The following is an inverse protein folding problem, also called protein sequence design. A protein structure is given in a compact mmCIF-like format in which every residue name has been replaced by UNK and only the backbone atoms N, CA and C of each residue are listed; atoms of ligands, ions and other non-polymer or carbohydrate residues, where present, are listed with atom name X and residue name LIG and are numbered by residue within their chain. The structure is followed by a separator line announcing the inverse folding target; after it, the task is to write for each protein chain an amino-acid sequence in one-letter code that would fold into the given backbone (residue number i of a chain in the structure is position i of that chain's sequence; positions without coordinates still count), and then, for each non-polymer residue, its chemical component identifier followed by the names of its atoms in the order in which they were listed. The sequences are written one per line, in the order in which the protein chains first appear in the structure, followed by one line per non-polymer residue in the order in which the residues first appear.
data_IF_864818061607
#
_entry.id   IF_864818061607
#
_cell.length_a   1.000
_cell.length_b   1.000
_cell.length_c   1.000
_cell.angle_alpha   90.00
_cell.angle_beta   90.00
_cell.angle_gamma   90.00
#
_symmetry.space_group_name_H-M   'P 1'
#
loop_
_entity.id
_entity.type
_entity.pdbx_description
1 polymer ?
#
# COMPACT_ATOMS: atom_id res chain seq x y z
N UNK A 1 -14.52 27.89 2.55
CA UNK A 1 -13.21 27.98 1.83
C UNK A 1 -11.60 28.87 2.97
N UNK A 2 -11.17 28.02 2.93
CA UNK A 2 -9.40 28.71 3.89
C UNK A 2 -8.55 29.23 2.82
N UNK A 3 -7.90 30.11 2.71
CA UNK A 3 -6.73 30.62 1.86
C UNK A 3 -5.85 31.81 2.54
N UNK A 4 -4.91 30.65 2.66
CA UNK A 4 -3.36 31.15 3.53
C UNK A 4 -2.86 30.77 2.99
N UNK A 5 -2.08 30.22 1.55
CA UNK A 5 -0.97 30.07 0.85
C UNK A 5 -0.31 31.41 0.36
N UNK A 6 1.42 30.73 0.50
CA UNK A 6 2.17 32.21 0.13
C UNK A 6 2.70 33.27 1.06
N UNK A 7 2.66 31.99 2.50
CA UNK A 7 3.28 33.06 3.89
C UNK A 7 4.42 32.00 4.14
N UNK A 8 4.61 32.25 5.80
CA UNK A 8 5.68 31.83 6.02
C UNK A 8 5.53 30.81 7.67
N UNK A 9 3.86 30.37 7.54
CA UNK A 9 3.41 29.63 8.32
C UNK A 9 4.04 28.48 8.83
N UNK A 10 4.50 28.16 9.94
CA UNK A 10 4.99 26.83 10.82
C UNK A 10 3.83 26.36 11.13
N UNK A 11 2.91 26.76 11.68
CA UNK A 11 1.36 26.26 11.93
C UNK A 11 -0.22 26.81 11.71
N UNK A 12 -0.73 25.74 11.45
CA UNK A 12 -2.15 25.88 10.92
C UNK A 12 -3.47 25.49 11.65
N UNK A 13 -3.98 26.22 12.35
CA UNK A 13 -5.05 24.89 13.41
C UNK A 13 -6.52 25.52 12.52
N UNK A 14 -6.66 24.13 12.29
CA UNK A 14 -8.19 24.04 11.17
C UNK A 14 -9.33 23.56 12.40
N UNK A 15 -9.18 23.27 13.55
CA UNK A 15 -9.92 22.39 14.24
C UNK A 15 -11.50 22.43 14.10
N UNK A 16 -11.68 24.19 14.65
CA UNK A 16 -12.97 24.93 14.20
C UNK A 16 -13.25 24.82 12.95
N UNK A 17 -12.82 24.02 11.79
CA UNK A 17 -13.47 24.31 10.47
C UNK A 17 -14.06 23.27 9.85
N UNK A 18 -15.37 22.66 10.47
CA UNK A 18 -15.52 21.30 10.67
C UNK A 18 -16.63 21.30 9.01
N UNK A 19 -17.07 22.73 8.37
CA UNK A 19 -17.43 22.43 7.17
C UNK A 19 -16.52 22.96 6.37
N UNK A 20 -15.51 23.22 6.16
CA UNK A 20 -14.51 23.32 5.59
C UNK A 20 -14.25 22.28 4.50
N UNK A 21 -15.11 23.24 2.75
CA UNK A 21 -15.03 22.20 1.72
C UNK A 21 -13.46 22.45 0.82
N UNK A 22 -12.85 23.23 1.28
CA UNK A 22 -11.37 23.64 0.15
C UNK A 22 -10.15 24.55 1.02
N UNK A 23 -9.52 23.86 1.36
CA UNK A 23 -8.14 24.49 1.79
C UNK A 23 -6.92 24.65 1.40
N UNK A 24 -6.53 26.28 0.80
CA UNK A 24 -5.17 26.28 0.40
C UNK A 24 -4.36 26.93 1.12
N UNK A 25 -3.33 26.00 1.51
CA UNK A 25 -2.05 26.36 2.41
C UNK A 25 -0.85 26.10 1.89
N UNK A 26 -0.80 26.54 0.21
CA UNK A 26 0.42 25.83 -0.20
C UNK A 26 2.01 27.07 0.15
N UNK A 27 2.82 26.61 -0.09
CA UNK A 27 4.13 27.88 -0.22
C UNK A 27 4.20 28.41 1.28
N UNK A 28 4.43 27.62 2.06
CA UNK A 28 4.29 27.93 3.94
C UNK A 28 5.18 27.18 4.70
N UNK A 29 5.40 26.83 5.41
CA UNK A 29 6.75 25.92 6.50
C UNK A 29 5.92 25.08 7.31
N UNK A 30 4.77 24.79 7.01
CA UNK A 30 4.03 23.55 7.62
C UNK A 30 4.51 22.18 7.85
N UNK A 31 5.05 21.73 8.98
CA UNK A 31 5.25 20.46 8.77
C UNK A 31 4.51 19.33 9.32
N UNK A 32 3.39 19.68 9.91
CA UNK A 32 1.58 19.00 9.98
C UNK A 32 0.58 19.96 10.23
N UNK A 33 -0.37 18.97 10.05
CA UNK A 33 -1.65 19.48 9.89
C UNK A 33 -3.16 18.44 9.93
N UNK A 34 -3.48 18.85 11.13
CA UNK A 34 -4.55 17.50 11.25
C UNK A 34 -5.60 17.71 10.83
N UNK A 35 -6.01 16.60 9.56
CA UNK A 35 -7.45 16.74 8.76
C UNK A 35 -8.48 15.89 9.64
N UNK A 36 -8.61 15.48 11.07
CA UNK A 36 -9.18 14.46 11.27
C UNK A 36 -10.66 15.58 11.47
N UNK A 37 -10.68 16.40 12.02
CA UNK A 37 -11.64 17.66 12.24
C UNK A 37 -12.41 18.22 10.50
N UNK A 38 -12.05 17.68 9.40
CA UNK A 38 -12.06 17.87 8.15
C UNK A 38 -12.91 17.32 7.52
N UNK A 39 -14.14 16.28 7.34
CA UNK A 39 -14.79 15.44 6.75
C UNK A 39 -15.44 15.43 5.65
N UNK A 40 -15.45 16.95 5.10
CA UNK A 40 -16.19 17.72 4.35
C UNK A 40 -15.21 18.33 3.59
N UNK A 41 -13.94 18.07 3.07
CA UNK A 41 -12.87 18.59 2.60
C UNK A 41 -12.76 18.06 1.13
N UNK A 42 -13.03 18.79 0.03
CA UNK A 42 -13.34 18.00 -1.39
C UNK A 42 -11.85 18.66 -2.16
N UNK A 43 -10.88 19.95 -1.75
CA UNK A 43 -10.04 20.19 -2.50
C UNK A 43 -8.52 20.71 -1.44
N UNK A 44 -7.34 20.20 -1.63
CA UNK A 44 -6.72 20.53 -0.99
C UNK A 44 -5.25 20.73 -1.58
N UNK A 45 -4.68 21.78 -1.17
CA UNK A 45 -3.50 22.50 -1.63
C UNK A 45 -2.46 22.89 -0.52
N UNK A 46 -1.70 21.66 -0.56
CA UNK A 46 -0.50 21.39 0.26
C UNK A 46 0.85 22.00 0.01
N UNK A 47 1.12 21.83 -1.29
CA UNK A 47 2.51 21.51 -2.16
C UNK A 47 3.64 22.71 -1.70
N UNK A 48 4.64 22.55 -1.68
CA UNK A 48 5.46 24.00 -1.30
C UNK A 48 5.84 23.75 0.13
N UNK A 49 5.76 22.87 1.19
CA UNK A 49 5.64 22.79 2.69
C UNK A 49 7.03 21.92 2.55
N UNK A 50 6.67 21.15 4.15
CA UNK A 50 7.81 20.68 4.54
C UNK A 50 7.55 19.01 5.73
N UNK A 51 5.87 19.16 5.16
CA UNK A 51 5.44 17.62 5.60
C UNK A 51 6.57 16.54 5.65
N UNK A 52 6.39 15.76 6.08
CA UNK A 52 6.95 14.12 6.36
C UNK A 52 5.77 12.94 6.08
N UNK A 53 5.00 13.54 6.79
CA UNK A 53 3.53 12.06 6.93
C UNK A 53 2.34 13.13 6.24
N UNK A 54 1.53 12.39 5.54
CA UNK A 54 0.43 12.76 5.46
C UNK A 54 -0.79 11.66 5.15
N UNK A 55 -1.57 11.91 6.63
CA UNK A 55 -3.00 10.68 6.36
C UNK A 55 -4.12 11.83 6.31
N UNK A 56 -4.58 11.42 5.10
CA UNK A 56 -6.20 12.04 4.11
C UNK A 56 -6.89 10.49 4.53
N UNK A 57 -6.80 9.64 5.46
CA UNK A 57 -8.08 8.65 4.85
C UNK A 57 -9.09 8.67 5.74
N UNK A 58 -9.33 10.00 7.13
CA UNK A 58 -10.83 10.47 6.92
C UNK A 58 -11.15 11.55 5.96
N UNK A 59 -10.83 11.43 4.78
CA UNK A 59 -11.18 12.52 3.95
C UNK A 59 -11.93 12.32 2.60
N UNK A 60 -13.23 11.43 2.84
CA UNK A 60 -14.06 10.52 2.26
C UNK A 60 -14.21 11.29 0.87
N UNK A 61 -14.23 12.56 0.97
CA UNK A 61 -15.25 13.64 0.18
C UNK A 61 -14.31 13.98 -0.61
N UNK A 62 -12.92 13.74 -1.08
CA UNK A 62 -11.51 14.22 -1.37
C UNK A 62 -11.66 14.37 -3.22
N UNK A 63 -11.48 15.42 -4.11
CA UNK A 63 -11.84 15.09 -5.53
C UNK A 63 -10.03 15.65 -5.86
N UNK A 64 -9.65 16.50 -5.00
CA UNK A 64 -8.37 16.72 -5.54
C UNK A 64 -7.20 17.12 -4.91
N UNK A 65 -5.90 16.75 -4.63
CA UNK A 65 -4.95 16.76 -3.99
C UNK A 65 -3.62 17.35 -4.84
N UNK A 66 -3.03 18.47 -4.15
CA UNK A 66 -1.68 18.79 -4.39
C UNK A 66 -0.64 18.42 -2.84
N UNK A 67 0.22 18.05 -3.06
CA UNK A 67 1.13 17.56 -1.82
C UNK A 67 2.58 17.44 -2.43
N UNK A 68 2.72 18.07 -3.92
CA UNK A 68 3.73 17.91 -4.41
C UNK A 68 4.95 18.88 -3.82
N UNK A 69 6.48 18.46 -3.91
CA UNK A 69 7.61 19.56 -3.02
C UNK A 69 7.04 19.52 -1.61
N UNK A 70 7.18 18.71 -0.92
CA UNK A 70 7.54 18.43 0.15
C UNK A 70 8.58 17.56 0.78
N UNK A 71 8.78 16.64 1.66
CA UNK A 71 9.46 15.99 2.37
C UNK A 71 8.46 14.25 2.94
N UNK A 72 7.54 14.27 1.94
CA UNK A 72 7.15 13.16 2.28
C UNK A 72 7.88 11.72 2.70
N UNK A 73 7.67 11.18 3.36
CA UNK A 73 8.24 9.81 3.05
C UNK A 73 7.23 8.34 3.21
N UNK A 74 5.79 8.97 3.57
CA UNK A 74 4.30 8.33 3.61
C UNK A 74 3.39 9.02 3.05
N UNK A 75 2.51 8.56 2.42
CA UNK A 75 1.32 9.53 1.84
C UNK A 75 0.10 8.39 2.20
N UNK A 76 -0.90 8.05 3.05
CA UNK A 76 -2.14 7.25 2.87
C UNK A 76 -3.43 8.55 2.38
N UNK A 77 -3.33 7.72 1.35
CA UNK A 77 -5.03 8.08 0.75
C UNK A 77 -5.87 6.83 0.90
N UNK A 78 -5.38 5.73 1.54
CA UNK A 78 -6.90 4.78 1.48
C UNK A 78 -8.44 5.51 2.17
N UNK A 79 -9.06 6.23 1.41
CA UNK A 79 -9.94 6.59 2.02
C UNK A 79 -11.71 6.43 1.66
N UNK A 80 -11.59 5.46 0.92
CA UNK A 80 -12.43 4.86 0.18
C UNK A 80 -13.32 4.90 -1.08
N UNK A 81 -12.67 6.04 -1.67
CA UNK A 81 -13.26 6.58 -3.02
C UNK A 81 -11.41 6.99 -3.96
N UNK A 82 -10.80 6.27 -3.47
CA UNK A 82 -9.90 6.11 -4.59
C UNK A 82 -10.70 5.50 -5.97
N UNK A 83 -11.44 4.93 -6.62
CA UNK A 83 -12.26 4.85 -7.80
C UNK A 83 -13.26 5.95 -8.22
N UNK A 84 -13.02 6.98 -7.19
CA UNK A 84 -13.75 7.93 -7.73
C UNK A 84 -13.64 9.55 -9.06
N UNK A 85 -12.50 8.80 -9.92
CA UNK A 85 -11.49 9.49 -10.77
C UNK A 85 -10.84 10.96 -10.06
N UNK A 86 -10.86 10.78 -9.06
CA UNK A 86 -10.07 11.90 -8.77
C UNK A 86 -8.81 12.35 -8.77
N UNK A 87 -8.13 13.59 -8.46
CA UNK A 87 -6.47 13.65 -9.08
C UNK A 87 -5.40 14.11 -8.00
N UNK A 88 -4.57 13.67 -8.43
CA UNK A 88 -3.50 13.70 -7.24
C UNK A 88 -1.84 14.04 -7.78
N UNK A 89 -1.62 15.11 -7.18
CA UNK A 89 -0.20 15.33 -7.16
C UNK A 89 0.83 15.37 -6.08
N UNK A 90 1.77 14.47 -5.80
CA UNK A 90 2.51 13.68 -4.90
C UNK A 90 3.85 14.12 -5.73
N UNK A 91 4.50 14.22 -7.00
CA UNK A 91 5.54 13.81 -6.85
C UNK A 91 6.58 14.94 -6.56
N UNK A 92 7.96 15.17 -6.66
CA UNK A 92 9.11 15.81 -6.10
C UNK A 92 9.25 15.92 -4.42
N UNK A 93 8.62 14.28 -4.23
CA UNK A 93 9.06 14.07 -2.43
C UNK A 93 10.27 13.01 -2.93
N UNK A 94 11.19 13.36 -3.02
CA UNK A 94 12.08 12.01 -2.94
C UNK A 94 11.95 11.06 -2.03
N UNK A 95 11.91 11.11 -0.84
CA UNK A 95 11.91 10.22 0.30
C UNK A 95 10.46 9.50 0.13
N UNK A 96 9.13 9.64 -0.59
CA UNK A 96 8.32 9.31 -0.59
C UNK A 96 8.59 7.84 -1.04
N UNK A 97 8.15 6.79 -0.09
CA UNK A 97 8.44 5.47 -0.07
C UNK A 97 7.48 4.92 -0.34
N UNK A 98 6.02 5.08 -0.06
CA UNK A 98 4.89 4.32 0.01
C UNK A 98 3.31 5.32 -0.23
N UNK A 99 2.89 5.04 -1.12
CA UNK A 99 1.41 5.70 -1.02
C UNK A 99 0.46 4.37 -0.99
N UNK A 100 0.14 4.45 0.29
CA UNK A 100 -1.28 4.34 0.75
C UNK A 100 -2.66 4.20 -0.17
N UNK A 101 -3.17 2.97 -0.92
CA UNK A 101 -4.67 3.58 -2.01
C UNK A 101 -5.70 1.62 -0.95
N UNK A 102 -6.95 2.47 -1.43
CA UNK A 102 -7.77 1.26 -1.30
C UNK A 102 -7.84 0.28 -1.90
N UNK A 103 -8.41 -1.42 -0.95
CA UNK A 103 -7.67 -2.80 -1.45
C UNK A 103 -8.28 -3.06 -2.81
N UNK A 104 -9.63 -2.37 -3.48
CA UNK A 104 -10.18 -2.89 -4.07
C UNK A 104 -9.95 -1.52 -5.58
N UNK A 105 -8.86 -0.57 -5.16
CA UNK A 105 -8.45 0.41 -6.40
C UNK A 105 -7.06 -0.30 -7.15
N UNK A 106 -7.09 -0.18 -8.39
CA UNK A 106 -5.58 -0.63 -8.73
C UNK A 106 -5.06 1.02 -9.11
N UNK A 107 -3.91 1.61 -8.58
CA UNK A 107 -3.59 2.82 -9.20
C UNK A 107 -3.00 3.29 -10.25
N UNK A 108 -2.31 2.20 -10.93
CA UNK A 108 -1.97 1.94 -12.19
C UNK A 108 -2.62 1.78 -13.69
N UNK A 109 -3.82 1.84 -13.03
CA UNK A 109 -4.78 2.52 -14.32
C UNK A 109 -4.84 3.86 -14.63
N UNK A 110 -4.55 4.69 -13.38
CA UNK A 110 -4.63 5.88 -13.25
C UNK A 110 -4.21 7.01 -13.66
N UNK A 111 -3.90 7.29 -14.23
CA UNK A 111 -3.53 8.59 -15.53
C UNK A 111 -3.56 10.11 -14.64
N UNK A 112 -4.19 10.05 -13.33
CA UNK A 112 -4.50 11.51 -12.93
C UNK A 112 -3.80 11.53 -11.62
N UNK A 113 -2.78 10.20 -11.41
CA UNK A 113 -2.25 10.01 -9.88
C UNK A 113 -0.96 10.24 -10.45
N UNK A 114 -0.11 11.42 -9.88
CA UNK A 114 1.48 11.13 -10.10
C UNK A 114 1.99 11.39 -9.06
N UNK A 115 3.16 10.78 -9.01
CA UNK A 115 3.92 10.24 -7.88
C UNK A 115 5.74 10.50 -8.38
N UNK A 116 6.72 10.16 -7.67
CA UNK A 116 8.37 10.01 -7.69
C UNK A 116 7.77 8.38 -8.23
N UNK A 117 9.57 8.02 -8.80
CA UNK A 117 9.85 6.58 -9.24
C UNK A 117 9.78 6.02 -8.48
N UNK A 118 10.54 6.85 -6.86
CA UNK A 118 10.74 5.81 -5.58
C UNK A 118 9.93 5.77 -4.97
N UNK A 119 7.82 5.94 -5.00
CA UNK A 119 7.38 5.69 -4.38
C UNK A 119 6.67 4.37 -4.97
N UNK A 120 6.00 3.69 -4.29
CA UNK A 120 5.19 2.73 -4.00
C UNK A 120 3.91 2.40 -3.89
N UNK A 121 3.27 1.78 -4.87
CA UNK A 121 1.49 1.78 -4.63
C UNK A 121 1.36 0.51 -3.40
N UNK A 122 0.72 0.69 -2.38
CA UNK A 122 0.64 -0.08 -0.92
C UNK A 122 -0.94 -0.22 -0.74
N UNK A 123 -1.48 -1.40 -0.10
CA UNK A 123 -2.51 -1.05 0.23
C UNK A 123 -2.34 -0.93 1.70
N UNK A 124 -1.36 -0.98 1.67
CA UNK A 124 -0.65 -1.26 3.75
C UNK A 124 0.56 -0.50 3.85
N UNK A 125 0.87 0.74 4.09
CA UNK A 125 2.09 1.67 4.16
C UNK A 125 2.95 1.40 6.19
N UNK A 126 1.87 0.80 6.84
CA UNK A 126 2.30 0.25 8.06
C UNK A 126 3.04 -0.87 8.28
N UNK A 127 4.11 -0.83 7.48
CA UNK A 127 5.17 -2.20 7.39
C UNK A 127 5.64 -1.28 7.71
N UNK A 128 6.38 -1.41 8.95
CA UNK A 128 7.55 -0.94 9.43
C UNK A 128 8.76 -1.91 9.12
N UNK A 129 9.33 -1.84 8.62
CA UNK A 129 10.75 -2.94 8.23
C UNK A 129 11.18 -3.59 9.19
N UNK A 130 10.66 -4.80 9.16
CA UNK A 130 11.64 -6.09 9.99
C UNK A 130 11.08 -7.46 8.76
N UNK A 131 11.71 -7.11 7.38
CA UNK A 131 11.13 -8.30 6.91
C UNK A 131 11.85 -7.77 5.67
N UNK A 132 12.96 -8.11 5.02
CA UNK A 132 13.80 -7.74 3.69
C UNK A 132 12.48 -8.58 2.37
N UNK A 133 11.87 -7.44 1.98
CA UNK A 133 11.69 -7.72 0.45
C UNK A 133 10.93 -6.53 -0.22
N UNK A 134 11.76 -6.60 -1.49
CA UNK A 134 11.79 -5.40 -2.78
C UNK A 134 10.19 -5.27 -2.96
N UNK A 135 9.97 -3.97 -3.16
CA UNK A 135 8.91 -3.45 -3.44
C UNK A 135 8.00 -3.69 -5.16
N UNK A 136 8.39 -5.07 -5.33
CA UNK A 136 8.03 -5.45 -6.58
C UNK A 136 7.95 -6.22 -7.00
N UNK A 137 6.88 -7.46 -6.00
CA UNK A 137 6.36 -8.61 -6.59
C UNK A 137 4.93 -8.75 -6.67
N UNK A 138 4.75 -9.70 -7.78
CA UNK A 138 3.16 -9.92 -7.76
C UNK A 138 3.27 -11.04 -6.83
N UNK A 139 2.58 -10.83 -5.72
CA UNK A 139 2.76 -11.93 -4.46
C UNK A 139 1.73 -12.77 -5.10
N UNK A 140 2.52 -14.22 -4.92
CA UNK A 140 1.91 -15.60 -5.34
C UNK A 140 1.27 -15.65 -4.06
N UNK A 141 -0.21 -15.56 -4.34
CA UNK A 141 -1.27 -16.28 -3.18
C UNK A 141 -1.27 -17.83 -3.23
N UNK A 142 -1.55 -18.30 -1.60
CA UNK A 142 -2.01 -19.47 -1.68
C UNK A 142 -3.24 -19.72 -0.91
N UNK A 143 -4.13 -20.55 -1.42
CA UNK A 143 -5.23 -20.57 -1.17
C UNK A 143 -6.14 -21.55 -1.38
N UNK A 144 -7.13 -22.46 -0.58
CA UNK A 144 -7.75 -22.10 1.13
C UNK A 144 -6.36 -22.18 2.22
N UNK A 145 -6.06 -21.38 3.11
CA UNK A 145 -5.64 -21.40 4.10
C UNK A 145 -6.38 -20.92 5.70
N UNK A 146 -6.94 -22.36 6.32
CA UNK A 146 -7.04 -23.65 5.81
C UNK A 146 -7.05 -24.19 5.59
N UNK A 147 -6.57 -25.02 4.65
CA UNK A 147 -6.88 -25.87 3.24
C UNK A 147 -7.01 -27.34 4.06
N UNK A 148 -7.80 -28.30 3.51
CA UNK A 148 -8.25 -30.00 3.45
C UNK A 148 -7.30 -30.80 2.74
N UNK A 149 -7.52 -30.22 1.56
CA UNK A 149 -6.77 -31.98 0.44
C UNK A 149 -6.39 -31.05 -0.75
N UNK A 150 -6.67 -29.80 -1.06
CA UNK A 150 -5.97 -29.31 -2.26
C UNK A 150 -6.17 -27.08 -1.66
N UNK A 151 -4.77 -27.56 -2.09
CA UNK A 151 -3.89 -25.99 -2.19
C UNK A 151 -3.58 -25.33 -3.44
N UNK A 152 -4.33 -24.04 -3.52
CA UNK A 152 -4.30 -23.20 -4.61
C UNK A 152 -2.95 -22.37 -5.06
N UNK A 153 -2.34 -21.98 -5.62
CA UNK A 153 -1.62 -20.87 -5.98
C UNK A 153 -1.11 -20.09 -7.14
N UNK A 154 -1.56 -18.94 -6.91
CA UNK A 154 -2.01 -17.69 -8.18
C UNK A 154 -0.41 -17.71 -9.08
N UNK A 155 -0.74 -17.03 -10.03
CA UNK A 155 0.19 -16.41 -10.42
C UNK A 155 1.69 -17.26 -10.57
N UNK A 156 2.02 -18.39 -11.73
CA UNK A 156 2.93 -19.19 -11.18
C UNK A 156 4.06 -19.21 -12.27
N UNK A 157 3.87 -18.18 -13.49
CA UNK A 157 4.47 -18.29 -14.66
C UNK A 157 5.71 -18.49 -14.31
N UNK A 158 6.68 -17.22 -13.32
CA UNK A 158 7.92 -17.55 -12.86
C UNK A 158 8.67 -18.49 -12.23
N UNK A 159 7.75 -19.47 -11.66
CA UNK A 159 7.99 -20.37 -10.50
C UNK A 159 8.41 -21.23 -11.74
N UNK A 160 9.92 -22.05 -10.91
CA UNK A 160 10.77 -22.86 -11.03
C UNK A 160 10.29 -24.55 -10.57
N UNK A 161 10.00 -24.07 -9.20
CA UNK A 161 9.87 -25.73 -8.24
C UNK A 161 8.58 -24.92 -7.11
N UNK A 162 7.94 -25.94 -6.80
CA UNK A 162 7.44 -25.42 -5.33
C UNK A 162 7.59 -27.19 -4.12
N UNK A 163 7.91 -26.37 -3.17
CA UNK A 163 8.27 -27.41 -2.05
C UNK A 163 7.29 -27.07 -0.83
N UNK A 164 6.68 -28.23 -0.47
CA UNK A 164 6.30 -28.47 0.85
C UNK A 164 6.96 -28.64 1.92
N UNK A 165 7.36 -27.91 3.02
CA UNK A 165 8.22 -28.59 4.45
C UNK A 165 7.22 -28.28 5.39
N UNK A 166 7.70 -29.50 6.27
CA UNK A 166 7.11 -29.28 7.58
C UNK A 166 8.13 -27.90 8.49
N UNK A 167 6.95 -27.72 9.80
CA UNK A 167 8.17 -27.13 10.29
C UNK A 167 9.64 -27.15 11.09
N UNK A 168 10.22 -27.72 10.85
CA UNK A 168 11.61 -28.46 10.82
C UNK A 168 12.29 -28.16 9.60
N UNK A 169 11.88 -27.61 9.04
CA UNK A 169 12.23 -27.54 7.45
C UNK A 169 12.62 -28.15 6.16
N UNK A 170 12.04 -29.94 6.61
CA UNK A 170 12.45 -30.29 5.86
C UNK A 170 11.34 -30.97 4.99
N UNK A 171 11.91 -30.72 3.36
CA UNK A 171 11.05 -31.32 2.40
C UNK A 171 10.11 -32.50 2.42
N UNK A 172 9.12 -32.19 2.73
CA UNK A 172 7.50 -33.47 2.56
C UNK A 172 7.20 -33.95 1.35
N UNK A 173 7.09 -32.52 0.03
CA UNK A 173 6.69 -32.84 -1.24
C UNK A 173 6.98 -32.05 -1.87
N UNK A 174 7.41 -32.06 -3.01
CA UNK A 174 8.18 -31.14 -4.39
C UNK A 174 6.73 -31.28 -5.37
N UNK A 175 6.83 -30.34 -6.45
CA UNK A 175 5.55 -30.13 -7.36
C UNK A 175 6.64 -29.06 -8.12
N UNK A 176 6.15 -29.53 -9.72
CA UNK A 176 6.58 -29.24 -10.60
C UNK A 176 5.77 -27.55 -10.54
N UNK A 177 6.19 -26.08 -11.61
CA UNK A 177 4.63 -25.96 -11.72
C UNK A 177 3.48 -26.00 -11.79
N UNK A 178 2.51 -26.01 -10.89
CA UNK A 178 0.90 -25.92 -10.97
C UNK A 178 0.21 -25.26 -10.25
N UNK A 179 -0.77 -25.02 -10.77
CA UNK A 179 -1.85 -23.92 -10.09
C UNK A 179 -2.81 -25.06 -8.83
N UNK A 180 -2.44 -25.55 -8.52
CA UNK A 180 -3.29 -27.24 -7.69
C UNK A 180 -2.72 -28.26 -7.46
N UNK A 181 -2.06 -27.85 -5.90
CA UNK A 181 -1.60 -29.09 -5.16
C UNK A 181 -2.09 -29.89 -4.29
N UNK A 182 -2.69 -31.23 -4.87
CA UNK A 182 -3.02 -31.80 -4.09
C UNK A 182 -2.60 -32.76 -2.82
N UNK A 183 -2.67 -32.53 -1.62
CA UNK A 183 -2.16 -33.24 -0.31
C UNK A 183 -2.92 -33.72 1.04
N UNK A 184 -3.71 -34.84 0.33
CA UNK A 184 -4.47 -35.52 0.94
C UNK A 184 -3.73 -35.87 2.41
N UNK A 185 -2.23 -36.72 1.79
CA UNK A 185 -1.90 -37.55 2.87
C UNK A 185 -0.96 -36.89 3.98
N UNK A 186 -1.44 -35.27 4.03
CA UNK A 186 -0.61 -34.86 5.15
C UNK A 186 -1.76 -34.57 6.69
N UNK A 187 -0.47 -35.05 7.25
CA UNK A 187 -1.41 -34.81 8.49
C UNK A 187 -1.97 -33.25 9.35
N UNK A 188 -2.94 -33.24 9.90
CA UNK A 188 -3.39 -31.88 10.47
C UNK A 188 -2.46 -31.44 11.12
N UNK A 189 -1.53 -29.69 10.34
CA UNK A 189 -0.85 -29.58 11.08
C UNK A 189 -0.03 -28.26 10.46
N UNK A 190 0.88 -27.41 11.01
CA UNK A 190 1.31 -25.97 9.96
C UNK A 190 2.80 -26.49 9.43
N UNK A 191 2.78 -26.11 8.26
CA UNK A 191 3.54 -26.72 6.86
C UNK A 191 4.12 -24.85 6.36
N UNK A 192 4.87 -25.18 5.45
CA UNK A 192 5.74 -24.38 4.93
C UNK A 192 5.58 -24.54 3.15
N UNK A 193 4.88 -23.95 2.19
CA UNK A 193 5.08 -23.68 0.89
C UNK A 193 6.43 -22.58 0.58
N UNK A 194 6.71 -23.30 -0.11
CA UNK A 194 8.19 -22.64 -0.59
C UNK A 194 8.08 -22.80 -2.34
N UNK A 195 8.23 -21.36 -2.77
CA UNK A 195 8.57 -21.02 -4.33
C UNK A 195 9.62 -20.79 -5.08
N UNK A 196 10.25 -21.71 -5.47
CA UNK A 196 11.51 -21.32 -5.99
C UNK A 196 11.34 -20.79 -7.36
N UNK A 197 12.02 -19.38 -7.68
CA UNK A 197 11.54 -18.69 -9.07
C UNK A 197 12.85 -19.07 -10.15
N UNK A 198 12.55 -18.66 -11.38
CA UNK A 198 13.70 -19.06 -12.52
C UNK A 198 14.78 -18.20 -12.40
N UNK A 199 15.16 -17.04 -11.42
CA UNK A 199 16.05 -16.06 -11.24
C UNK A 199 16.54 -16.45 -9.93
N UNK A 200 16.26 -17.19 -9.51
CA UNK A 200 17.09 -17.72 -7.93
C UNK A 200 16.64 -17.52 -6.92
N UNK A 201 15.44 -16.59 -6.81
CA UNK A 201 14.88 -16.17 -5.70
C UNK A 201 14.31 -17.15 -5.16
N UNK A 202 13.71 -16.78 -3.93
CA UNK A 202 12.61 -17.75 -3.14
C UNK A 202 11.72 -17.28 -2.27
N UNK A 203 10.01 -17.67 -2.62
CA UNK A 203 9.03 -17.21 -1.52
C UNK A 203 8.79 -18.24 -1.08
N UNK A 204 8.19 -18.09 0.55
CA UNK A 204 7.57 -19.05 1.43
C UNK A 204 6.49 -18.51 2.31
N UNK A 205 5.70 -19.04 2.07
CA UNK A 205 4.58 -18.76 3.29
C UNK A 205 3.63 -19.87 4.07
N UNK A 206 3.52 -19.55 5.12
CA UNK A 206 2.59 -20.77 6.03
C UNK A 206 1.52 -20.58 5.24
N UNK A 207 1.05 -22.23 5.40
CA UNK A 207 -0.36 -22.62 5.61
C UNK A 207 -0.49 -23.85 6.48
N UNK A 208 -2.08 -23.90 6.79
CA UNK A 208 -2.62 -24.85 8.10
C UNK A 208 -3.38 -25.98 7.45
N UNK A 209 -2.89 -26.87 7.45
CA UNK A 209 -3.99 -28.34 7.17
C UNK A 209 -4.75 -28.25 8.03
N UNK A 210 -6.06 -28.30 7.88
CA UNK A 210 -7.21 -28.70 9.29
C UNK A 210 -7.84 -30.48 8.55
#
# INVERSE_FOLDING_TARGET
MLKCYANQLTHLDTSGLTALNTLYCANNQLTSLDFSNLPQLRFLTCHNNQFTDLDLSNLSELEYLMCQNNQLTSLNVANGINANNWKMWAHNNPDLTCIQHDENFDPNTNIQWKKDDTANWNTNCNIMATDDVNPSENKVKVYPNPFKKILHISSIEEVERIYIMDMSGKVVQSFTPQKELHLPHLNAGMYTVQLSYKDGSAQTMKVIKK
#
